data_IF_549132557519
#
_entry.id   IF_549132557519
#
_cell.length_a   1.000
_cell.length_b   1.000
_cell.length_c   1.000
_cell.angle_alpha   90.00
_cell.angle_beta   90.00
_cell.angle_gamma   90.00
#
_symmetry.space_group_name_H-M   'P 1'
#
loop_
_entity.id
_entity.type
_entity.pdbx_description
1 polymer ?
#
# COMPACT_ATOMS: atom_id res chain seq x y z
N UNK A 1 -10.87 8.01 5.95
CA UNK A 1 -10.17 7.02 7.02
C UNK A 1 -9.35 6.20 6.42
N UNK A 2 -8.02 5.63 7.26
CA UNK A 2 -7.11 5.14 6.70
C UNK A 2 -7.02 3.84 7.67
N UNK A 3 -7.30 2.70 7.02
CA UNK A 3 -7.42 1.64 7.77
C UNK A 3 -5.91 0.73 7.61
N UNK A 4 -4.96 0.35 8.21
CA UNK A 4 -3.78 -0.57 7.86
C UNK A 4 -3.90 -1.91 8.69
N UNK A 5 -4.73 -2.64 9.43
CA UNK A 5 -5.23 -3.46 9.85
C UNK A 5 -5.34 -5.02 8.99
N UNK A 6 -4.19 -5.70 9.44
CA UNK A 6 -3.69 -7.04 8.62
C UNK A 6 -5.31 -7.85 8.54
N UNK A 7 -5.69 -8.20 9.37
CA UNK A 7 -6.67 -8.71 9.08
C UNK A 7 -8.00 -8.10 8.54
N UNK A 8 -8.26 -9.03 7.19
CA UNK A 8 -9.55 -8.52 6.27
C UNK A 8 -10.78 -8.70 7.15
N UNK A 9 -10.88 -9.53 7.85
CA UNK A 9 -12.40 -9.39 8.91
C UNK A 9 -12.56 -8.08 9.81
N UNK A 10 -11.60 -7.73 9.97
CA UNK A 10 -11.81 -6.40 10.83
C UNK A 10 -12.23 -5.25 9.83
N UNK A 11 -11.31 -4.84 8.72
CA UNK A 11 -11.70 -4.00 7.43
C UNK A 11 -13.27 -4.45 6.80
N UNK A 12 -13.34 -5.19 6.81
CA UNK A 12 -15.14 -5.91 6.45
C UNK A 12 -16.18 -5.37 7.11
N UNK A 13 -15.52 -5.92 8.39
CA UNK A 13 -17.04 -5.63 9.69
C UNK A 13 -16.53 -4.17 9.47
N UNK A 14 -16.02 -3.13 9.57
CA UNK A 14 -16.08 -1.75 9.40
C UNK A 14 -16.63 -1.19 8.32
N UNK A 15 -16.74 -1.55 7.20
CA UNK A 15 -16.83 -1.33 6.19
C UNK A 15 -18.46 -1.84 5.75
N UNK A 16 -18.67 -2.58 6.55
CA UNK A 16 -20.33 -3.12 6.72
C UNK A 16 -21.06 -2.17 7.64
N UNK A 17 -20.26 -2.00 8.68
CA UNK A 17 -20.82 -1.00 9.92
C UNK A 17 -21.06 0.36 9.42
N UNK A 18 -20.02 0.88 8.58
CA UNK A 18 -20.44 2.16 7.67
C UNK A 18 -21.43 2.11 6.96
N UNK A 19 -21.39 1.16 6.32
CA UNK A 19 -22.95 1.22 5.05
C UNK A 19 -23.65 0.84 6.00
N UNK A 20 -24.16 0.31 7.23
CA UNK A 20 -25.32 -0.16 8.05
C UNK A 20 -25.92 1.39 8.39
N UNK A 21 -24.94 2.07 9.12
CA UNK A 21 -25.48 3.44 9.58
C UNK A 21 -25.22 4.22 8.69
N UNK A 22 -25.39 4.17 7.26
CA UNK A 22 -25.37 4.76 6.18
C UNK A 22 -24.12 6.10 6.14
N UNK A 23 -23.24 6.22 6.94
CA UNK A 23 -21.81 6.65 6.33
C UNK A 23 -20.86 6.90 5.65
N UNK A 24 -21.08 8.04 5.25
CA UNK A 24 -20.35 8.38 3.72
C UNK A 24 -19.30 8.95 4.23
N UNK A 25 -18.56 8.15 3.94
CA UNK A 25 -16.66 8.77 4.13
C UNK A 25 -16.06 7.48 3.35
N UNK A 26 -14.37 8.35 3.09
CA UNK A 26 -13.52 7.95 2.19
C UNK A 26 -13.10 7.03 2.88
N UNK A 27 -12.61 5.77 2.22
CA UNK A 27 -12.13 4.75 2.90
C UNK A 27 -11.27 4.17 2.21
N UNK A 28 -9.77 4.25 2.70
CA UNK A 28 -8.67 3.58 2.30
C UNK A 28 -8.30 2.26 3.35
N UNK A 29 -8.56 1.28 2.79
CA UNK A 29 -8.19 -0.27 3.62
C UNK A 29 -6.65 -0.68 2.51
N UNK A 30 -6.30 -1.82 3.50
CA UNK A 30 -5.04 -2.58 3.03
C UNK A 30 -5.50 -3.93 2.48
N UNK A 31 -4.81 -4.50 1.79
CA UNK A 31 -4.70 -5.96 1.30
C UNK A 31 -3.94 -6.89 1.34
N UNK A 32 -3.58 -8.01 2.04
CA UNK A 32 -2.04 -9.01 1.63
C UNK A 32 -2.08 -9.66 0.36
N UNK A 33 -3.75 -10.00 -0.55
CA UNK A 33 -3.62 -10.44 -1.78
C UNK A 33 -4.67 -10.27 -2.87
N UNK A 34 -4.91 -10.45 -4.00
CA UNK A 34 -5.46 -10.08 -4.85
C UNK A 34 -7.15 -10.05 -4.19
N UNK A 35 -7.22 -11.20 -4.24
CA UNK A 35 -8.96 -11.74 -3.82
C UNK A 35 -9.43 -10.82 -2.34
N UNK A 36 -8.67 -10.74 -1.55
CA UNK A 36 -8.88 -10.19 -0.22
C UNK A 36 -8.91 -8.04 -0.91
N UNK A 37 -8.37 -7.85 -1.94
CA UNK A 37 -8.52 -6.35 -2.63
C UNK A 37 -10.03 -6.79 -3.79
N UNK A 38 -9.96 -7.41 -4.02
CA UNK A 38 -12.12 -7.71 -4.75
C UNK A 38 -12.87 -7.45 -3.57
N UNK A 39 -12.97 -8.51 -2.33
CA UNK A 39 -13.65 -8.55 -1.48
C UNK A 39 -14.14 -7.00 -0.73
N UNK A 40 -12.90 -6.21 -0.81
CA UNK A 40 -12.34 -5.18 0.09
C UNK A 40 -13.34 -3.93 -0.92
N UNK A 41 -13.21 -3.82 -2.17
CA UNK A 41 -13.92 -2.83 -3.19
C UNK A 41 -15.19 -3.16 -3.28
N UNK A 42 -15.85 -4.55 -2.95
CA UNK A 42 -17.11 -5.06 -2.95
C UNK A 42 -18.00 -4.63 -1.45
N UNK A 43 -17.26 -4.81 -0.91
CA UNK A 43 -17.96 -3.94 0.61
C UNK A 43 -17.64 -2.85 0.57
N UNK A 44 -17.62 -2.42 -0.81
CA UNK A 44 -17.36 -0.21 -0.41
C UNK A 44 -16.07 0.28 0.19
N UNK A 45 -15.17 -0.19 0.14
CA UNK A 45 -14.10 0.09 0.23
C UNK A 45 -13.85 1.62 -1.03
N UNK A 46 -13.27 2.86 -1.05
CA UNK A 46 -13.14 4.29 -1.93
C UNK A 46 -11.70 3.58 -2.38
N UNK A 47 -10.95 2.75 -1.87
CA UNK A 47 -9.46 2.66 -2.40
C UNK A 47 -9.01 1.21 -1.68
N UNK A 48 -8.67 0.36 -1.85
CA UNK A 48 -7.54 -0.30 -1.66
C UNK A 48 -6.29 -0.42 -1.84
N UNK A 49 -5.25 -0.09 -1.14
CA UNK A 49 -3.83 -0.31 -0.94
C UNK A 49 -3.81 -1.97 -1.02
N UNK A 50 -2.43 -2.20 -2.01
CA UNK A 50 -1.74 -3.95 -1.82
C UNK A 50 -0.60 -3.25 -2.33
N UNK A 51 0.05 -3.84 -0.80
CA UNK A 51 1.34 -3.04 -1.03
C UNK A 51 2.18 -4.17 -1.86
N UNK A 52 2.59 -5.23 -2.38
CA UNK A 52 3.29 -5.87 -2.63
C UNK A 52 2.80 -6.23 -4.35
N UNK A 53 1.95 -5.72 -4.88
CA UNK A 53 1.65 -5.35 -6.20
C UNK A 53 2.16 -3.69 -6.51
N UNK A 54 1.29 -2.97 -5.79
CA UNK A 54 2.25 -1.46 -5.89
C UNK A 54 3.37 -1.36 -6.22
N UNK A 55 4.18 -2.26 -4.78
CA UNK A 55 5.87 -1.77 -4.56
C UNK A 55 6.22 -2.58 -6.04
N UNK A 56 5.85 -4.02 -6.25
CA UNK A 56 6.20 -4.61 -8.05
C UNK A 56 6.34 -3.85 -9.34
N UNK A 57 4.96 -3.31 -9.16
CA UNK A 57 4.91 -2.59 -10.61
C UNK A 57 5.94 -1.14 -10.32
N UNK A 58 6.21 -0.47 -9.10
CA UNK A 58 6.79 0.74 -8.72
C UNK A 58 8.52 -0.04 -9.29
N UNK A 59 8.91 -0.99 -9.00
CA UNK A 59 9.79 -2.01 -9.00
C UNK A 59 9.93 -1.93 -10.76
N UNK A 60 9.29 -2.66 -11.58
CA UNK A 60 9.18 -2.84 -12.82
C UNK A 60 8.97 -1.12 -13.50
N UNK A 61 8.59 -0.07 -13.20
CA UNK A 61 8.78 0.88 -13.47
C UNK A 61 10.20 1.64 -13.45
N UNK A 62 10.93 1.18 -12.26
CA UNK A 62 11.85 1.65 -12.12
C UNK A 62 13.21 1.37 -12.95
N UNK A 63 13.14 -0.41 -13.16
CA UNK A 63 14.16 -0.81 -14.17
C UNK A 63 13.75 -0.46 -15.25
N UNK A 64 12.42 -0.47 -16.04
CA UNK A 64 12.15 0.24 -17.57
C UNK A 64 12.97 1.52 -17.68
N UNK A 65 12.99 2.45 -16.26
CA UNK A 65 13.73 3.75 -16.31
C UNK A 65 15.71 3.42 -16.62
N UNK A 66 15.48 2.51 -16.18
CA UNK A 66 17.46 2.39 -16.02
C UNK A 66 17.93 1.80 -17.32
N UNK A 67 17.19 1.13 -18.00
CA UNK A 67 17.73 -0.07 -19.45
C UNK A 67 18.67 -0.98 -18.79
N UNK A 68 19.79 -0.50 -19.10
CA UNK A 68 21.39 -1.23 -19.37
C UNK A 68 22.41 -0.48 -18.06
N UNK A 69 21.95 0.28 -17.40
CA UNK A 69 22.79 0.59 -16.49
C UNK A 69 22.73 -0.01 -15.07
N UNK A 70 23.98 -0.86 -15.35
CA UNK A 70 24.52 -1.50 -14.10
C UNK A 70 24.61 -1.40 -12.36
N UNK A 71 24.90 0.12 -12.65
CA UNK A 71 25.05 0.62 -11.30
C UNK A 71 23.69 1.21 -10.85
N UNK A 72 22.48 1.18 -11.52
CA UNK A 72 21.42 1.83 -11.12
C UNK A 72 20.69 1.10 -9.88
N UNK A 73 20.55 -0.41 -9.59
CA UNK A 73 20.13 -0.69 -8.51
C UNK A 73 20.95 -0.64 -7.71
N UNK A 74 22.57 -0.39 -7.27
CA UNK A 74 23.27 0.29 -6.44
C UNK A 74 22.84 1.85 -5.88
N UNK A 75 22.76 2.70 -6.60
CA UNK A 75 22.18 3.77 -6.55
C UNK A 75 20.73 4.11 -5.74
N UNK A 76 20.09 3.59 -6.36
CA UNK A 76 18.89 2.93 -5.45
C UNK A 76 19.06 1.98 -4.48
N UNK A 77 19.43 1.36 -3.90
CA UNK A 77 19.71 0.62 -2.76
C UNK A 77 20.36 1.88 -1.80
N UNK A 78 21.52 2.72 -1.99
CA UNK A 78 22.16 3.03 -1.14
C UNK A 78 20.89 4.94 -1.07
N UNK A 79 20.60 5.29 -1.91
CA UNK A 79 19.55 6.48 -1.61
C UNK A 79 18.01 5.81 -0.40
N UNK A 80 17.63 4.58 -0.87
CA UNK A 80 16.97 3.64 0.07
C UNK A 80 17.09 3.43 1.18
N UNK A 81 18.52 3.33 1.71
CA UNK A 81 19.37 3.48 2.94
C UNK A 81 19.54 4.83 3.80
N UNK A 82 19.60 5.66 2.82
CA UNK A 82 19.66 6.68 3.20
C UNK A 82 18.65 7.50 4.05
N UNK A 83 17.22 6.97 3.31
CA UNK A 83 15.89 7.43 3.21
C UNK A 83 15.53 7.15 4.84
N UNK A 84 15.51 5.48 4.43
CA UNK A 84 15.47 4.70 5.96
C UNK A 84 16.18 5.37 7.05
N UNK A 85 17.43 6.05 6.86
CA UNK A 85 17.84 6.45 8.26
C UNK A 85 17.05 7.84 8.64
N UNK A 86 17.03 8.64 7.66
CA UNK A 86 16.39 9.57 8.24
C UNK A 86 14.99 9.64 8.45
N UNK A 87 14.37 8.52 8.34
CA UNK A 87 13.16 8.39 8.49
C UNK A 87 12.63 7.44 9.83
N UNK A 88 14.12 6.49 10.36
CA UNK A 88 14.00 5.65 11.55
C UNK A 88 14.79 6.43 12.62
N UNK A 89 15.96 6.89 12.13
CA UNK A 89 17.47 7.41 13.40
C UNK A 89 17.18 8.78 13.42
N UNK A 90 16.16 9.71 12.51
CA UNK A 90 16.49 10.93 12.57
C UNK A 90 15.83 11.47 13.71
N UNK A 91 16.33 12.01 14.87
CA UNK A 91 15.94 12.52 16.04
C UNK A 91 14.84 13.82 15.40
N UNK A 92 13.85 13.80 15.98
CA UNK A 92 13.06 15.00 15.66
C UNK A 92 12.74 15.90 16.38
#
# INVERSE_FOLDING_TARGET
MIETVKDIDDSLALLTMLRQKGIVVPTIVDAESPAQATLLYEAGASYVIFPHFVSGLHLGLVMKKFGKDVGALEKYRSRQNETLKEIYEGDF
#
